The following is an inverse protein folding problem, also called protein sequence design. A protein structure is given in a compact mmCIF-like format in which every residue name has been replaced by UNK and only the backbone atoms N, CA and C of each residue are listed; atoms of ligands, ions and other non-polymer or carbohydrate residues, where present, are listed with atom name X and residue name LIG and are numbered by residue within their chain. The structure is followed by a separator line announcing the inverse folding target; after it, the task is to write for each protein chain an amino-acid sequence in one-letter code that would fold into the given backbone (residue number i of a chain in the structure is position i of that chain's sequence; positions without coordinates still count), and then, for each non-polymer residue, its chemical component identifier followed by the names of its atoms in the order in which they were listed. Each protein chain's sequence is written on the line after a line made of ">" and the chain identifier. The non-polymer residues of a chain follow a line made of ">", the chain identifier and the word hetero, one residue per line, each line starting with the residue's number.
data_IF_538051507144
#
_entry.id   IF_538051507144
#
_cell.length_a   1.000
_cell.length_b   1.000
_cell.length_c   1.000
_cell.angle_alpha   90.00
_cell.angle_beta   90.00
_cell.angle_gamma   90.00
#
_symmetry.space_group_name_H-M   'P 1'
#
loop_
_entity.id
_entity.type
_entity.pdbx_description
1 polymer ?
#
# COMPACT_ATOMS: atom_id res chain seq x y z
N UNK A 1 20.22 18.62 -30.71
CA UNK A 1 20.50 18.68 -31.91
C UNK A 1 20.81 19.60 -32.40
N UNK A 2 20.55 20.92 -31.74
CA UNK A 2 20.09 22.35 -32.07
C UNK A 2 21.08 23.68 -32.62
N UNK A 3 22.53 23.47 -31.97
CA UNK A 3 22.78 24.64 -32.48
C UNK A 3 22.73 25.18 -34.12
N UNK A 4 23.23 24.14 -34.98
CA UNK A 4 22.79 24.70 -35.81
C UNK A 4 21.73 25.73 -36.58
N UNK A 5 20.44 25.11 -35.95
CA UNK A 5 19.27 26.18 -36.43
C UNK A 5 19.51 27.51 -35.55
N UNK A 6 19.74 27.59 -34.32
CA UNK A 6 19.89 28.88 -33.52
C UNK A 6 20.43 29.80 -34.15
N UNK A 7 22.17 29.34 -34.87
CA UNK A 7 22.86 30.06 -35.59
C UNK A 7 21.94 31.17 -36.70
N UNK A 8 21.32 30.03 -37.09
CA UNK A 8 20.27 30.63 -38.29
C UNK A 8 19.58 31.52 -38.13
N UNK A 9 18.75 31.50 -37.10
CA UNK A 9 17.77 32.29 -36.51
C UNK A 9 18.29 33.50 -36.13
N UNK A 10 19.46 34.01 -35.55
CA UNK A 10 20.08 34.80 -35.09
C UNK A 10 20.69 35.75 -36.27
N UNK A 11 21.03 35.17 -37.75
CA UNK A 11 21.20 35.93 -38.44
C UNK A 11 19.72 36.38 -39.27
N UNK A 12 18.45 35.52 -39.43
CA UNK A 12 17.60 36.00 -40.38
C UNK A 12 16.81 36.98 -39.21
N UNK A 13 17.19 37.15 -38.19
CA UNK A 13 16.51 38.10 -37.33
C UNK A 13 16.70 39.46 -37.29
N UNK A 14 18.37 39.98 -37.77
CA UNK A 14 18.95 40.74 -38.00
C UNK A 14 18.67 41.28 -39.50
N UNK A 15 18.20 40.65 -40.53
CA UNK A 15 17.54 41.60 -41.77
C UNK A 15 15.66 41.62 -41.88
N UNK A 16 15.90 42.97 -43.11
CA UNK A 16 14.74 43.75 -43.02
C UNK A 16 13.98 43.26 -43.58
N UNK A 17 14.45 42.56 -44.69
CA UNK A 17 14.21 41.80 -45.87
C UNK A 17 14.61 40.03 -46.03
N UNK A 18 13.32 39.42 -46.27
CA UNK A 18 13.76 37.90 -46.05
C UNK A 18 13.43 37.41 -47.57
N UNK A 19 14.43 35.78 -47.44
CA UNK A 19 14.08 35.64 -48.70
C UNK A 19 13.00 34.46 -48.88
N UNK A 20 12.41 34.02 -50.34
CA UNK A 20 11.45 33.14 -50.12
C UNK A 20 11.79 31.92 -49.03
N UNK A 21 12.95 31.51 -49.31
CA UNK A 21 13.54 30.16 -48.29
C UNK A 21 13.14 30.69 -46.65
N UNK A 22 13.70 31.46 -46.45
CA UNK A 22 13.92 32.10 -44.69
C UNK A 22 12.64 32.39 -44.26
N UNK A 23 11.59 32.73 -45.36
CA UNK A 23 9.93 33.30 -44.75
C UNK A 23 9.31 31.79 -45.03
N UNK A 24 9.63 30.67 -45.66
CA UNK A 24 9.00 28.86 -45.60
C UNK A 24 9.70 28.72 -44.06
N UNK A 25 10.63 29.27 -43.94
CA UNK A 25 11.23 28.38 -42.52
C UNK A 25 10.60 29.07 -41.67
N UNK A 26 10.83 30.26 -41.25
CA UNK A 26 10.18 31.01 -40.38
C UNK A 26 8.76 30.17 -39.95
N UNK A 27 7.72 30.37 -41.42
CA UNK A 27 6.18 29.99 -41.24
C UNK A 27 6.38 28.63 -40.55
N UNK A 28 6.88 27.74 -41.09
CA UNK A 28 7.07 26.30 -40.48
C UNK A 28 6.95 26.19 -39.11
N UNK A 29 7.97 26.77 -38.89
CA UNK A 29 8.49 27.04 -37.12
C UNK A 29 7.19 27.73 -36.35
N UNK A 30 6.57 29.00 -37.07
CA UNK A 30 5.48 29.15 -36.32
C UNK A 30 4.48 28.46 -36.28
N UNK A 31 3.91 27.68 -37.22
CA UNK A 31 2.61 26.64 -37.75
C UNK A 31 3.28 25.24 -36.46
N UNK A 32 4.42 24.80 -36.56
CA UNK A 32 4.66 24.20 -35.52
C UNK A 32 4.54 24.39 -34.14
N UNK A 33 5.15 25.41 -33.46
CA UNK A 33 5.01 26.25 -32.58
C UNK A 33 3.38 26.43 -32.03
N UNK A 34 2.87 27.08 -32.64
CA UNK A 34 1.20 26.74 -32.64
C UNK A 34 0.57 25.62 -32.44
N UNK A 35 1.06 24.53 -33.20
CA UNK A 35 0.50 23.16 -33.25
C UNK A 35 0.80 22.46 -31.57
N UNK A 36 2.03 23.16 -31.17
CA UNK A 36 2.66 22.28 -29.94
C UNK A 36 1.68 23.09 -28.92
N UNK A 37 1.45 24.30 -28.85
CA UNK A 37 0.55 25.02 -27.84
C UNK A 37 -0.99 24.45 -27.92
N UNK A 38 -1.63 24.31 -29.00
CA UNK A 38 -2.88 23.52 -29.44
C UNK A 38 -2.80 22.46 -28.48
N UNK A 39 -1.97 21.60 -28.74
CA UNK A 39 -2.05 19.98 -27.98
C UNK A 39 -1.78 19.83 -26.22
N UNK A 40 -0.88 21.34 -25.93
CA UNK A 40 -0.72 21.42 -24.63
C UNK A 40 -1.92 21.89 -23.73
N UNK A 41 -2.78 22.59 -24.46
CA UNK A 41 -4.05 23.10 -24.06
C UNK A 41 -5.22 22.45 -24.02
N UNK A 42 -5.05 21.47 -24.99
CA UNK A 42 -5.86 20.20 -25.60
C UNK A 42 -5.85 19.06 -24.16
N UNK A 43 -4.51 19.30 -23.82
CA UNK A 43 -4.18 18.44 -22.52
C UNK A 43 -4.10 18.94 -21.83
N UNK A 44 -3.96 20.04 -21.40
CA UNK A 44 -4.27 20.88 -19.98
C UNK A 44 -5.91 21.07 -19.75
N UNK A 45 -6.83 21.03 -20.67
CA UNK A 45 -8.02 21.13 -20.56
C UNK A 45 -8.77 19.75 -20.10
N UNK A 46 -7.69 18.04 -20.72
CA UNK A 46 -8.18 17.05 -20.42
C UNK A 46 -8.06 16.92 -18.99
N UNK A 47 -7.01 17.56 -18.57
CA UNK A 47 -6.07 17.59 -17.59
C UNK A 47 -7.21 17.96 -16.19
N UNK A 48 -8.01 18.83 -16.54
CA UNK A 48 -8.88 19.56 -15.55
C UNK A 48 -9.93 19.35 -15.63
N UNK A 49 -10.53 17.90 -15.57
CA UNK A 49 -11.83 17.25 -15.60
C UNK A 49 -12.04 17.76 -13.70
N UNK A 50 -12.77 18.93 -14.53
CA UNK A 50 -14.01 19.17 -13.26
C UNK A 50 -15.04 18.32 -13.34
N UNK A 51 -14.54 17.86 -11.86
CA UNK A 51 -15.55 17.10 -10.88
C UNK A 51 -16.88 17.42 -11.35
N UNK A 52 -18.20 16.51 -11.21
CA UNK A 52 -19.24 17.34 -11.02
C UNK A 52 -19.43 17.50 -9.60
N UNK A 53 -21.00 17.90 -9.10
CA UNK A 53 -20.74 17.59 -7.32
C UNK A 53 -20.87 16.40 -7.08
N UNK A 54 -21.86 15.92 -7.70
CA UNK A 54 -22.03 14.45 -7.59
C UNK A 54 -20.95 13.65 -7.50
N UNK A 55 -19.72 13.73 -8.41
CA UNK A 55 -18.58 13.09 -8.14
C UNK A 55 -17.39 13.62 -7.52
N UNK A 56 -17.79 14.76 -7.07
CA UNK A 56 -17.23 15.37 -5.28
C UNK A 56 -17.89 14.98 -4.53
N UNK A 57 -18.81 14.57 -3.83
CA UNK A 57 -19.40 14.32 -2.96
C UNK A 57 -18.98 12.56 -3.34
N UNK A 58 -19.28 11.91 -4.09
CA UNK A 58 -18.92 10.17 -4.02
C UNK A 58 -17.45 10.10 -4.03
N UNK A 59 -16.52 10.91 -4.13
CA UNK A 59 -15.45 10.87 -3.89
C UNK A 59 -14.62 11.10 -2.55
N UNK A 60 -15.36 12.34 -1.91
CA UNK A 60 -15.63 12.51 -0.62
C UNK A 60 -15.72 10.90 0.65
N UNK A 61 -17.07 10.86 -0.11
CA UNK A 61 -17.81 9.60 0.90
C UNK A 61 -16.55 8.52 0.78
N UNK A 62 -15.98 7.93 -0.56
CA UNK A 62 -14.93 6.65 -0.65
C UNK A 62 -13.40 7.46 0.30
N UNK A 63 -13.64 8.42 0.22
CA UNK A 63 -11.82 9.27 1.11
C UNK A 63 -12.11 9.01 2.70
N UNK A 64 -13.87 9.25 3.18
CA UNK A 64 -14.53 9.39 4.31
C UNK A 64 -14.09 7.88 4.97
N UNK A 65 -14.74 6.71 4.19
CA UNK A 65 -15.13 5.35 4.49
C UNK A 65 -13.88 4.81 4.25
N UNK A 66 -12.82 5.08 3.37
CA UNK A 66 -11.43 4.71 3.85
C UNK A 66 -11.11 5.48 5.03
N UNK A 67 -11.03 6.69 5.47
CA UNK A 67 -10.14 7.02 6.75
C UNK A 67 -11.30 6.24 8.06
N UNK A 68 -12.43 5.32 7.96
CA UNK A 68 -12.65 5.10 9.15
C UNK A 68 -12.55 3.60 8.95
N UNK A 69 -11.99 3.09 8.02
CA UNK A 69 -11.52 1.84 7.42
C UNK A 69 -10.13 1.46 8.34
N UNK A 70 -9.30 2.46 8.05
CA UNK A 70 -7.87 2.86 8.15
C UNK A 70 -7.67 2.47 9.69
N UNK A 71 -8.65 3.65 10.18
CA UNK A 71 -8.64 4.15 11.96
C UNK A 71 -9.61 2.32 12.64
N UNK A 72 -9.95 1.83 12.57
CA UNK A 72 -10.63 0.88 12.55
C UNK A 72 -9.74 -0.47 12.39
N UNK A 73 -9.22 -0.31 11.61
CA UNK A 73 -8.09 -1.72 11.70
C UNK A 73 -6.78 -1.07 12.51
N UNK A 74 -6.46 0.04 12.67
CA UNK A 74 -5.40 0.19 13.43
C UNK A 74 -5.79 0.03 14.93
N UNK A 75 -6.95 0.27 15.40
CA UNK A 75 -7.73 -0.06 16.41
C UNK A 75 -7.67 -1.41 16.73
N UNK A 76 -8.14 -2.31 15.87
CA UNK A 76 -8.29 -3.41 15.61
C UNK A 76 -6.99 -4.31 16.01
N UNK A 77 -5.95 -3.97 15.23
CA UNK A 77 -4.39 -4.45 15.44
C UNK A 77 -4.04 -4.21 16.63
N UNK A 78 -4.17 -3.31 17.63
CA UNK A 78 -4.13 -2.74 18.98
C UNK A 78 -4.22 -3.07 19.91
N UNK A 79 -6.07 -3.96 19.82
CA UNK A 79 -6.49 -4.61 20.59
C UNK A 79 -6.21 -6.12 20.94
N UNK A 80 -5.87 -6.84 19.49
CA UNK A 80 -5.24 -8.05 18.89
C UNK A 80 -3.58 -8.12 19.76
N UNK A 81 -2.78 -7.09 19.73
CA UNK A 81 -1.21 -7.24 20.24
C UNK A 81 -0.56 -6.00 21.13
N UNK A 82 -1.11 -5.64 21.53
CA UNK A 82 -0.43 -4.24 22.18
C UNK A 82 -0.29 -4.59 24.11
N UNK A 83 -1.65 -5.35 24.29
CA UNK A 83 -1.69 -5.37 25.91
C UNK A 83 -1.42 -7.27 25.95
N UNK A 84 -1.08 -7.81 25.40
CA UNK A 84 -0.72 -9.19 25.30
C UNK A 84 0.77 -9.33 25.73
N UNK A 85 0.45 -10.83 26.87
CA UNK A 85 1.59 -11.59 27.24
C UNK A 85 3.09 -11.62 25.94
N UNK A 86 3.83 -11.41 26.40
CA UNK A 86 5.36 -11.46 25.20
C UNK A 86 6.23 -12.11 26.23
N UNK A 87 6.68 -13.78 25.95
CA UNK A 87 7.85 -14.26 25.97
C UNK A 87 8.95 -14.22 25.21
N UNK A 88 9.77 -14.36 25.83
CA UNK A 88 11.22 -15.04 25.17
C UNK A 88 12.05 -16.05 25.25
N UNK A 89 12.46 -16.54 24.28
CA UNK A 89 13.32 -17.94 24.22
C UNK A 89 14.14 -17.52 23.15
N UNK A 90 15.66 -17.33 23.71
CA UNK A 90 16.61 -17.39 22.75
C UNK A 90 16.67 -16.05 22.38
N UNK A 91 17.47 -15.74 21.33
CA UNK A 91 16.82 -14.12 21.09
C UNK A 91 15.48 -13.86 20.04
N UNK A 92 14.39 -14.31 20.68
CA UNK A 92 13.30 -14.12 20.04
C UNK A 92 11.99 -13.54 20.78
N UNK A 93 10.97 -13.06 20.44
CA UNK A 93 9.95 -12.80 21.44
C UNK A 93 8.87 -13.46 20.84
N UNK A 94 7.63 -13.60 21.38
CA UNK A 94 6.75 -14.43 20.99
C UNK A 94 5.40 -14.16 21.75
N UNK A 95 4.13 -14.14 21.22
CA UNK A 95 3.46 -14.31 22.08
C UNK A 95 2.47 -15.88 22.36
N UNK A 96 1.90 -16.21 23.15
CA UNK A 96 0.89 -16.99 23.44
C UNK A 96 -0.08 -17.67 23.00
N UNK A 97 -0.61 -18.40 22.52
CA UNK A 97 -2.24 -18.79 21.96
C UNK A 97 -2.63 -19.06 23.41
N UNK A 98 -3.96 -18.80 23.62
CA UNK A 98 -5.14 -19.58 25.26
C UNK A 98 -5.63 -20.38 24.03
N UNK A 99 -6.55 -21.32 24.96
CA UNK A 99 -7.43 -22.35 24.33
C UNK A 99 -7.23 -23.31 23.49
N UNK A 100 -5.79 -23.47 23.05
CA UNK A 100 -5.38 -24.66 22.41
C UNK A 100 -4.52 -25.95 23.20
N UNK A 101 -4.69 -26.98 22.14
CA UNK A 101 -4.95 -28.29 23.19
C UNK A 101 -3.45 -28.30 23.19
N UNK A 102 -2.51 -27.32 23.00
CA UNK A 102 -1.25 -27.48 24.01
C UNK A 102 -0.68 -26.14 23.39
N UNK A 103 0.66 -25.94 24.62
CA UNK A 103 0.93 -24.46 24.33
C UNK A 103 1.51 -23.98 22.82
N UNK A 104 0.94 -22.74 22.03
CA UNK A 104 1.71 -22.80 21.01
C UNK A 104 1.96 -21.42 21.24
N UNK A 105 3.00 -20.81 20.45
CA UNK A 105 3.27 -19.86 19.79
C UNK A 105 3.25 -18.96 18.86
N UNK A 106 3.34 -17.70 18.59
CA UNK A 106 3.33 -17.01 17.41
C UNK A 106 4.38 -16.13 17.98
N UNK A 107 5.50 -16.27 16.72
CA UNK A 107 6.75 -15.10 16.93
C UNK A 107 6.20 -13.51 16.74
N UNK A 108 6.55 -12.63 17.26
CA UNK A 108 5.78 -11.09 17.50
C UNK A 108 6.10 -10.79 15.94
N UNK A 109 7.77 -10.79 15.22
CA UNK A 109 7.78 -10.26 14.15
C UNK A 109 6.74 -10.80 13.14
N UNK A 110 6.37 -11.86 12.86
CA UNK A 110 5.70 -12.38 12.20
C UNK A 110 4.19 -12.18 12.62
N UNK A 111 3.76 -11.92 13.46
CA UNK A 111 2.42 -10.83 13.00
C UNK A 111 2.12 -9.67 13.13
N UNK A 112 3.36 -8.65 12.73
CA UNK A 112 3.20 -7.74 11.98
C UNK A 112 2.85 -8.09 10.75
N UNK A 113 2.99 -8.87 9.78
CA UNK A 113 2.49 -8.92 8.54
C UNK A 113 1.71 -9.92 8.40
N UNK A 114 0.34 -10.06 9.45
CA UNK A 114 -0.88 -10.67 9.40
C UNK A 114 -2.14 -9.58 8.43
N UNK A 115 -2.33 -10.54 7.51
CA UNK A 115 -3.49 -9.93 6.68
C UNK A 115 -4.50 -10.58 6.86
N UNK A 116 -5.91 -10.52 6.42
CA UNK A 116 -7.05 -10.48 5.96
C UNK A 116 -7.30 -12.13 4.95
N UNK A 117 -6.10 -11.72 4.14
CA UNK A 117 -6.07 -13.33 3.52
C UNK A 117 -4.73 -14.31 4.22
N UNK A 118 -5.84 -15.45 4.13
CA UNK A 118 -5.14 -16.59 4.57
C UNK A 118 -3.22 -16.58 4.43
N UNK A 119 -2.42 -16.98 5.16
CA UNK A 119 -1.03 -17.02 5.01
C UNK A 119 -0.33 -18.42 5.81
N UNK A 120 0.63 -18.95 5.05
CA UNK A 120 1.22 -19.78 5.86
C UNK A 120 2.01 -19.42 6.80
N UNK A 121 1.99 -19.84 7.86
CA UNK A 121 2.74 -19.07 9.50
C UNK A 121 3.72 -20.11 9.98
N UNK A 122 4.44 -19.98 10.72
CA UNK A 122 5.33 -20.84 11.67
C UNK A 122 4.12 -20.82 13.12
N UNK A 123 3.85 -21.79 13.42
CA UNK A 123 3.26 -21.62 14.67
C UNK A 123 4.22 -22.35 16.04
N UNK A 124 4.59 -22.24 16.66
CA UNK A 124 5.47 -23.04 17.88
C UNK A 124 5.15 -23.42 18.73
N UNK A 125 6.12 -24.64 19.33
CA UNK A 125 5.11 -25.30 20.22
C UNK A 125 6.61 -25.66 21.07
N UNK A 126 6.36 -26.14 22.15
CA UNK A 126 7.82 -26.54 23.04
C UNK A 126 7.72 -27.30 23.47
N UNK A 127 8.80 -29.01 23.46
CA UNK A 127 9.09 -30.24 23.88
C UNK A 127 10.08 -29.97 24.50
N UNK A 128 10.63 -31.05 24.68
CA UNK A 128 11.69 -31.49 25.96
C UNK A 128 12.83 -30.72 25.99
N UNK A 129 12.74 -29.45 26.18
CA UNK A 129 13.97 -28.50 25.78
C UNK A 129 14.07 -27.59 24.50
N UNK A 130 13.27 -28.03 23.66
CA UNK A 130 13.38 -27.81 22.25
C UNK A 130 12.44 -26.59 21.66
N UNK A 131 12.52 -26.12 20.90
CA UNK A 131 10.73 -25.17 20.11
C UNK A 131 11.14 -25.65 19.14
N UNK A 132 9.72 -26.24 19.04
CA UNK A 132 9.55 -26.93 17.12
C UNK A 132 8.69 -26.02 16.53
N UNK A 133 8.45 -25.66 15.30
CA UNK A 133 7.47 -25.31 14.35
C UNK A 133 6.63 -26.19 13.64
N UNK A 134 5.13 -25.59 13.26
CA UNK A 134 4.67 -26.25 12.21
C UNK A 134 3.80 -25.47 11.93
N UNK A 135 4.03 -25.62 10.40
CA UNK A 135 3.27 -24.74 9.41
C UNK A 135 1.96 -24.84 9.56
N UNK A 136 1.27 -23.39 9.97
CA UNK A 136 -0.63 -23.75 9.75
C UNK A 136 -0.96 -22.84 8.55
N UNK A 137 -2.10 -22.40 8.24
CA UNK A 137 -2.89 -21.37 7.58
C UNK A 137 -3.45 -20.41 8.67
N UNK A 138 -2.98 -19.36 8.70
CA UNK A 138 -3.22 -18.26 9.19
C UNK A 138 -4.18 -16.69 8.92
N UNK A 139 -4.74 -16.23 9.06
CA UNK A 139 -5.64 -14.64 8.80
C UNK A 139 -6.32 -14.66 10.11
N UNK A 140 -6.20 -12.96 10.03
CA UNK A 140 -6.99 -12.24 10.94
C UNK A 140 -8.21 -11.63 10.09
N UNK A 141 -9.45 -11.13 10.97
CA UNK A 141 -11.17 -10.81 10.36
C UNK A 141 -10.71 -9.05 11.14
N UNK A 142 -11.05 -7.96 9.98
CA UNK A 142 -10.78 -6.43 10.50
C UNK A 142 -11.49 -6.82 11.51
N UNK A 143 -12.86 -7.26 12.15
CA UNK A 143 -13.84 -6.92 13.13
C UNK A 143 -13.94 -7.92 14.52
N UNK A 144 -12.46 -8.79 14.31
CA UNK A 144 -12.54 -9.56 15.34
C UNK A 144 -11.10 -9.23 15.75
N UNK A 145 -11.16 -9.34 17.52
CA UNK A 145 -9.40 -10.15 18.45
C UNK A 145 -9.19 -10.99 18.17
N UNK A 146 -10.07 -11.81 17.51
CA UNK A 146 -9.27 -13.32 17.21
C UNK A 146 -8.47 -13.38 16.22
N UNK A 147 -7.73 -14.77 16.54
CA UNK A 147 -6.97 -15.29 15.45
C UNK A 147 -7.56 -16.05 14.62
N UNK A 148 -7.35 -16.47 13.52
CA UNK A 148 -8.13 -17.91 12.37
C UNK A 148 -7.11 -18.55 12.30
N UNK A 149 -6.98 -19.50 12.58
CA UNK A 149 -5.79 -20.55 12.70
C UNK A 149 -7.00 -21.93 12.00
N UNK A 150 -6.01 -22.25 10.97
CA UNK A 150 -6.36 -23.81 10.28
C UNK A 150 -5.16 -24.90 10.41
N UNK A 151 -5.08 -25.77 10.81
CA UNK A 151 -4.16 -26.56 11.31
C UNK A 151 -3.79 -27.58 9.59
N UNK A 152 -4.21 -27.82 9.10
CA UNK A 152 -4.77 -28.04 7.35
C UNK A 152 -5.10 -27.07 6.30
N UNK A 153 -3.73 -27.27 5.24
CA UNK A 153 -3.62 -26.62 4.11
C UNK A 153 -4.87 -27.08 3.07
N UNK A 154 -5.53 -28.71 3.16
CA UNK A 154 -6.10 -29.07 2.55
C UNK A 154 -7.38 -28.45 2.77
N UNK A 155 -8.25 -29.40 3.68
CA UNK A 155 -9.58 -28.94 4.72
C UNK A 155 -9.09 -27.77 5.86
N UNK A 156 -9.66 -26.66 5.33
CA UNK A 156 -9.42 -25.65 5.68
C UNK A 156 -10.83 -25.18 6.54
N UNK A 157 -10.22 -25.57 8.04
CA UNK A 157 -11.37 -25.18 8.91
C UNK A 157 -10.42 -24.05 9.82
N UNK A 158 -10.72 -23.16 9.90
CA UNK A 158 -10.35 -21.60 10.84
C UNK A 158 -11.25 -22.04 11.99
N UNK A 159 -10.63 -22.35 13.21
CA UNK A 159 -10.61 -21.78 14.28
C UNK A 159 -10.55 -20.60 14.79
N UNK A 160 -11.37 -20.17 15.92
CA UNK A 160 -10.63 -18.93 15.96
C UNK A 160 -9.85 -18.89 17.05
N UNK A 161 -8.79 -18.36 17.86
CA UNK A 161 -8.00 -18.00 19.16
C UNK A 161 -7.21 -16.51 19.71
N UNK A 162 -7.23 -16.70 20.60
CA UNK A 162 -7.02 -15.76 21.45
C UNK A 162 -5.85 -15.24 22.14
N UNK A 163 -5.02 -14.22 21.98
CA UNK A 163 -3.42 -14.32 22.26
C UNK A 163 -3.45 -14.01 24.26
N UNK A 164 -2.56 -14.48 24.74
CA UNK A 164 -2.75 -14.48 26.33
C UNK A 164 -2.34 -12.95 26.81
N UNK A 165 -3.39 -12.71 27.70
CA UNK A 165 -3.50 -10.90 28.06
C UNK A 165 -2.08 -10.93 29.22
N UNK A 166 -1.38 -9.94 29.23
CA UNK A 166 -1.23 -9.36 30.08
C UNK A 166 -1.74 -9.09 31.94
N UNK A 167 -1.63 -10.37 32.16
CA UNK A 167 -1.93 -10.53 33.88
C UNK A 167 -1.74 -8.94 34.71
N UNK A 168 -2.60 -8.09 34.46
CA UNK A 168 -3.09 -7.02 35.45
C UNK A 168 -2.58 -7.29 36.83
N UNK A 169 -1.71 -7.59 37.66
CA UNK A 169 -1.76 -7.86 39.12
C UNK A 169 -2.27 -6.34 39.76
N UNK A 170 -3.80 -6.64 40.00
CA UNK A 170 -4.24 -5.41 40.89
C UNK A 170 -4.05 -5.58 42.30
#
# INVERSE_FOLDING_TARGET
>A
MDDKSNSHIENIAKKETFTQEEKQFILDRLNKERLERQKFQEEYAMSQKKYTEEEKHRILQELNEKRIRDEHNKEMKRIRFLDKETYTFGNKTYYKLKDMEREYYLEVETCENFTSRPSIVPLYYRTFGEMKKKEVLLKIVPYSDKIFISRDAIRVYFKPFALQDKHHQG
#
